data_IF_839724539736
#
_entry.id   IF_839724539736
#
_cell.length_a   1.000
_cell.length_b   1.000
_cell.length_c   1.000
_cell.angle_alpha   90.00
_cell.angle_beta   90.00
_cell.angle_gamma   90.00
#
_symmetry.space_group_name_H-M   'P 1'
#
loop_
_entity.id
_entity.type
_entity.pdbx_description
1 polymer ?
#
# COMPACT_ATOMS: atom_id res chain seq x y z
N UNK A 1 11.53 -12.20 15.17
CA UNK A 1 10.74 -12.14 14.49
C UNK A 1 10.04 -11.23 14.06
N UNK A 2 10.66 -10.72 13.91
CA UNK A 2 10.45 -7.96 13.68
C UNK A 2 11.29 -7.79 12.43
N UNK A 3 11.62 -8.71 11.83
CA UNK A 3 12.52 -7.98 10.78
C UNK A 3 11.42 -8.31 9.57
N UNK A 4 10.53 -8.79 9.02
CA UNK A 4 10.25 -8.98 8.23
C UNK A 4 8.84 -8.04 7.97
N UNK A 5 8.19 -7.61 9.49
CA UNK A 5 7.02 -6.50 9.56
C UNK A 5 7.54 -5.21 9.01
N UNK A 6 9.16 -4.62 9.54
CA UNK A 6 9.46 -2.85 9.01
C UNK A 6 9.59 -3.47 7.16
N UNK A 7 9.74 -3.80 6.90
CA UNK A 7 10.22 -4.53 4.90
C UNK A 7 8.88 -4.33 4.50
N UNK A 8 7.66 -4.10 5.15
CA UNK A 8 6.56 -4.74 4.08
C UNK A 8 5.71 -3.44 4.27
N UNK A 9 5.89 -2.64 5.45
CA UNK A 9 5.92 -1.12 5.50
C UNK A 9 6.34 -0.23 4.24
N UNK A 10 7.75 -0.25 4.94
CA UNK A 10 8.89 0.34 3.96
C UNK A 10 8.37 0.13 2.40
N UNK A 11 7.92 -1.23 1.85
CA UNK A 11 8.00 -1.37 0.61
C UNK A 11 6.58 -0.47 0.36
N UNK A 12 5.23 -0.46 1.12
CA UNK A 12 4.28 -0.04 0.98
C UNK A 12 4.20 1.74 0.59
N UNK A 13 5.40 1.78 1.64
CA UNK A 13 5.00 3.56 1.28
C UNK A 13 6.12 4.08 0.45
N UNK A 14 7.06 3.07 -0.12
CA UNK A 14 7.72 3.65 -1.45
C UNK A 14 7.19 3.09 -2.44
N UNK A 15 6.07 2.46 -2.34
CA UNK A 15 5.19 2.08 -3.74
C UNK A 15 3.82 3.36 -3.33
N UNK A 16 3.68 3.80 -2.24
CA UNK A 16 2.65 5.54 -2.42
C UNK A 16 3.51 6.38 -2.68
N UNK A 17 4.56 6.36 -2.67
CA UNK A 17 5.82 7.61 -3.42
C UNK A 17 6.25 7.36 -4.84
N UNK A 18 6.20 6.46 -5.21
CA UNK A 18 6.17 5.90 -6.51
C UNK A 18 4.84 5.61 -7.20
N UNK A 19 4.32 5.61 -6.47
CA UNK A 19 2.53 5.75 -7.02
C UNK A 19 2.52 7.07 -7.55
N UNK A 20 2.42 8.66 -6.50
CA UNK A 20 2.68 9.55 -6.65
C UNK A 20 3.65 10.23 -7.73
N UNK A 21 5.17 9.76 -7.74
CA UNK A 21 5.89 10.09 -9.08
C UNK A 21 5.33 9.82 -10.13
N UNK A 22 4.67 8.59 -10.82
CA UNK A 22 4.55 7.80 -11.34
C UNK A 22 3.26 8.58 -12.30
N UNK A 23 2.30 9.31 -11.49
CA UNK A 23 0.87 10.35 -11.72
C UNK A 23 1.36 11.77 -11.97
N UNK A 24 2.64 12.11 -11.29
CA UNK A 24 3.72 13.61 -12.17
C UNK A 24 4.38 13.54 -13.12
N UNK A 25 4.71 12.25 -13.19
CA UNK A 25 5.54 11.85 -14.57
C UNK A 25 4.54 12.17 -15.53
N UNK A 26 3.25 11.01 -15.85
CA UNK A 26 2.14 11.16 -16.75
C UNK A 26 1.46 12.39 -17.01
N UNK A 27 1.67 13.36 -15.97
CA UNK A 27 1.51 14.95 -16.28
C UNK A 27 2.53 15.89 -16.59
N UNK A 28 3.54 15.07 -17.09
CA UNK A 28 4.70 15.95 -17.58
C UNK A 28 5.81 16.60 -16.61
N UNK A 29 5.33 16.81 -15.80
CA UNK A 29 5.88 17.54 -14.23
C UNK A 29 7.16 17.04 -14.31
N UNK A 30 7.90 17.79 -14.23
CA UNK A 30 9.59 17.25 -13.80
C UNK A 30 9.74 17.03 -12.26
N UNK A 31 10.16 15.47 -11.99
CA UNK A 31 10.28 14.48 -10.91
C UNK A 31 12.19 15.38 -10.09
N UNK A 32 11.34 15.15 -8.55
CA UNK A 32 12.99 15.33 -8.00
C UNK A 32 13.46 14.64 -8.06
N UNK A 33 14.47 14.47 -7.59
CA UNK A 33 16.01 13.42 -7.25
C UNK A 33 15.03 12.54 -6.42
N UNK A 34 14.28 12.60 -5.69
CA UNK A 34 13.66 12.06 -4.66
C UNK A 34 12.73 11.09 -5.34
N UNK A 35 11.75 11.68 -6.14
CA UNK A 35 10.55 11.02 -7.05
C UNK A 35 11.40 10.28 -7.60
N UNK A 36 12.38 10.54 -8.31
CA UNK A 36 13.02 9.44 -9.57
C UNK A 36 13.40 8.31 -8.99
N UNK A 37 14.20 8.43 -7.72
CA UNK A 37 14.78 7.54 -6.95
C UNK A 37 13.78 6.59 -6.17
N UNK A 38 12.67 7.32 -5.86
CA UNK A 38 11.78 6.09 -5.60
C UNK A 38 10.88 5.59 -6.44
N UNK A 39 10.67 5.50 -7.71
CA UNK A 39 10.13 5.61 -8.53
C UNK A 39 10.80 4.00 -9.10
N UNK A 40 12.24 4.47 -9.63
CA UNK A 40 13.56 3.47 -10.05
C UNK A 40 13.23 2.34 -8.69
N UNK A 41 13.24 2.66 -7.31
CA UNK A 41 13.87 1.65 -6.51
C UNK A 41 12.23 1.17 -6.22
N UNK A 42 10.95 1.28 -6.38
CA UNK A 42 9.69 0.67 -6.60
C UNK A 42 10.09 0.11 -8.18
N UNK A 43 10.49 0.39 -8.78
CA UNK A 43 9.98 -0.66 -10.20
C UNK A 43 11.22 -1.92 -10.23
N UNK A 44 11.66 -1.27 -9.64
CA UNK A 44 12.94 -2.71 -9.21
C UNK A 44 12.68 -3.78 -8.32
N UNK A 45 11.79 -3.82 -7.37
CA UNK A 45 11.31 -4.30 -6.68
C UNK A 45 10.69 -5.83 -7.31
N UNK A 46 10.90 -6.73 -6.96
CA UNK A 46 10.44 -8.09 -7.12
C UNK A 46 8.68 -8.08 -6.73
N UNK A 47 8.02 -8.39 -7.95
CA UNK A 47 6.67 -8.60 -8.06
C UNK A 47 6.11 -9.65 -6.72
N UNK A 48 6.96 -10.76 -6.72
CA UNK A 48 6.28 -11.01 -5.12
C UNK A 48 6.38 -9.77 -3.74
N UNK A 49 6.99 -9.13 -3.54
CA UNK A 49 7.21 -8.03 -2.45
C UNK A 49 6.18 -6.97 -3.13
N UNK A 50 5.56 -6.54 -3.76
CA UNK A 50 4.92 -5.57 -4.16
C UNK A 50 3.27 -6.56 -3.86
N UNK A 51 3.42 -7.44 -4.41
CA UNK A 51 2.25 -8.20 -4.27
C UNK A 51 1.96 -8.18 -2.92
N UNK A 52 2.65 -8.85 -2.04
CA UNK A 52 2.83 -8.67 -0.52
C UNK A 52 2.46 -7.50 0.37
N UNK A 53 3.15 -6.32 -0.26
CA UNK A 53 2.34 -5.12 0.63
C UNK A 53 1.19 -4.53 0.37
N UNK A 54 1.11 -4.97 -0.81
CA UNK A 54 -0.66 -4.20 -1.57
C UNK A 54 -1.29 -5.26 -0.73
N UNK A 55 -1.38 -6.47 -0.67
CA UNK A 55 -2.24 -7.62 -0.33
C UNK A 55 -2.63 -7.64 0.78
N UNK A 56 -1.00 -7.41 2.17
CA UNK A 56 -1.49 -7.16 3.43
C UNK A 56 -2.46 -5.78 3.78
N UNK A 57 -2.10 -4.65 2.90
CA UNK A 57 -2.38 -3.59 3.24
C UNK A 57 -4.09 -3.69 3.15
N UNK A 58 -4.52 -4.20 1.95
CA UNK A 58 -5.85 -4.24 1.40
C UNK A 58 -6.68 -5.54 2.55
N UNK A 59 -6.26 -6.45 2.93
CA UNK A 59 -6.73 -7.84 3.72
C UNK A 59 -7.03 -6.50 4.59
N UNK A 60 -5.93 -6.05 5.40
CA UNK A 60 -5.88 -5.08 6.68
C UNK A 60 -6.98 -4.29 6.49
N UNK A 61 -7.30 -3.17 5.49
CA UNK A 61 -8.16 -2.47 5.33
C UNK A 61 -9.84 -2.65 5.00
N UNK A 62 -9.85 -3.79 4.18
CA UNK A 62 -10.92 -3.74 3.49
C UNK A 62 -11.42 -4.88 4.60
N UNK A 63 -10.45 -6.38 5.81
CA UNK A 63 -11.09 -7.54 6.20
C UNK A 63 -11.40 -6.53 7.72
N UNK A 64 -10.90 -5.47 7.69
CA UNK A 64 -11.69 -4.67 9.59
C UNK A 64 -12.60 -4.21 9.26
N UNK A 65 -12.98 -3.40 7.84
CA UNK A 65 -14.37 -2.57 7.52
C UNK A 65 -15.48 -3.83 7.61
N UNK A 66 -14.96 -5.15 6.84
CA UNK A 66 -15.90 -6.08 7.01
C UNK A 66 -16.10 -6.67 8.30
N UNK A 67 -15.36 -6.58 9.07
CA UNK A 67 -15.83 -6.91 10.78
C UNK A 67 -16.30 -6.46 11.16
N UNK A 68 -15.91 -5.33 11.13
CA UNK A 68 -16.80 -3.73 11.67
C UNK A 68 -18.54 -3.83 11.44
N UNK A 69 -18.33 -3.77 9.93
CA UNK A 69 -19.61 -4.00 9.21
C UNK A 69 -20.83 -4.89 9.86
N UNK A 70 -20.19 -5.95 9.49
CA UNK A 70 -20.98 -7.54 9.83
C UNK A 70 -21.17 -7.36 11.60
N UNK A 71 -20.34 -6.60 12.98
CA UNK A 71 -20.62 -6.52 13.98
C UNK A 71 -21.88 -5.51 14.68
N UNK A 72 -21.91 -4.35 13.56
CA UNK A 72 -23.03 -3.07 13.25
C UNK A 72 -24.26 -3.42 12.91
N UNK A 73 -23.81 -4.18 11.56
CA UNK A 73 -25.05 -5.26 11.22
C UNK A 73 -25.79 -5.84 11.84
N UNK A 74 -25.48 -7.05 12.11
CA UNK A 74 -25.59 -7.96 12.91
C UNK A 74 -26.29 -7.70 14.45
N UNK A 75 -25.75 -6.52 14.90
CA UNK A 75 -25.97 -6.03 16.00
C UNK A 75 -27.33 -5.21 16.09
N UNK A 76 -27.99 -4.57 14.88
CA UNK A 76 -29.15 -4.13 14.62
C UNK A 76 -29.88 -4.96 14.23
N UNK A 77 -30.02 -6.48 14.16
CA UNK A 77 -31.10 -7.81 13.90
C UNK A 77 -31.15 -8.48 14.83
N UNK A 78 -30.17 -8.20 15.89
CA UNK A 78 -30.45 -8.45 17.72
C UNK A 78 -31.51 -7.79 18.66
N UNK A 79 -32.16 -6.47 18.15
CA UNK A 79 -32.80 -5.98 18.83
C UNK A 79 -34.00 -5.71 18.01
#
# INVERSE_FOLDING_TARGET
MSEQSPEIFDDLYLGLQAGGALRKQRRGEELTEQEQAALGHWQRLSVWRKALAVGAFSLGTFGLGFTLGGLIFGRRRAT
#
